data_IF_647958693981
#
_entry.id   IF_647958693981
#
_cell.length_a   1.000
_cell.length_b   1.000
_cell.length_c   1.000
_cell.angle_alpha   90.00
_cell.angle_beta   90.00
_cell.angle_gamma   90.00
#
_symmetry.space_group_name_H-M   'P 1'
#
loop_
_entity.id
_entity.type
_entity.pdbx_description
1 polymer ?
#
# COMPACT_ATOMS: atom_id res chain seq x y z
N UNK A 1 -11.00 -4.73 6.29
CA UNK A 1 -10.78 -4.37 7.28
C UNK A 1 -11.55 -4.31 8.42
N UNK A 2 -11.13 -4.98 9.68
CA UNK A 2 -12.31 -4.46 10.83
C UNK A 2 -11.06 -3.33 11.61
N UNK A 3 -11.78 -2.73 10.76
CA UNK A 3 -11.45 -0.91 11.58
C UNK A 3 -12.59 -0.78 12.88
N UNK A 4 -12.30 -0.71 14.31
CA UNK A 4 -13.53 0.18 14.32
C UNK A 4 -13.88 1.71 13.92
N UNK A 5 -14.94 1.68 12.89
CA UNK A 5 -15.02 3.17 12.11
C UNK A 5 -15.83 4.59 13.00
N UNK A 6 -16.61 3.96 14.09
CA UNK A 6 -16.83 4.67 15.40
C UNK A 6 -15.92 5.18 16.43
N UNK A 7 -15.15 4.59 16.69
CA UNK A 7 -13.95 5.11 17.61
C UNK A 7 -13.22 5.94 16.16
N UNK A 8 -12.74 5.46 14.98
CA UNK A 8 -12.15 6.55 14.18
C UNK A 8 -12.81 7.59 14.15
N UNK A 9 -14.04 7.69 13.51
CA UNK A 9 -14.79 9.03 13.14
C UNK A 9 -15.08 9.50 14.40
N UNK A 10 -15.19 9.17 15.75
CA UNK A 10 -14.70 10.06 16.85
C UNK A 10 -13.56 10.61 17.03
N UNK A 11 -12.12 10.43 16.91
CA UNK A 11 -11.21 10.25 16.87
C UNK A 11 -11.20 11.56 15.77
N UNK A 12 -11.41 11.34 14.78
CA UNK A 12 -11.33 11.84 13.37
C UNK A 12 -12.42 13.49 13.88
N UNK A 13 -13.19 13.71 14.61
CA UNK A 13 -14.14 14.36 15.13
C UNK A 13 -13.16 15.47 16.22
N UNK A 14 -12.40 14.83 16.87
CA UNK A 14 -11.58 15.40 17.79
C UNK A 14 -10.05 16.32 17.25
N UNK A 15 -9.43 15.62 16.38
CA UNK A 15 -8.50 16.88 15.26
C UNK A 15 -8.93 18.00 14.79
N UNK A 16 -10.48 18.88 14.91
CA UNK A 16 -10.60 19.80 15.16
C UNK A 16 -10.27 20.75 16.01
N UNK A 17 -10.16 19.79 17.41
CA UNK A 17 -9.85 21.08 18.14
C UNK A 17 -8.41 20.74 18.49
N UNK A 18 -7.91 21.68 18.26
CA UNK A 18 -6.53 21.89 18.66
C UNK A 18 -5.61 21.42 20.01
N UNK A 19 -6.84 21.48 20.78
CA UNK A 19 -6.38 21.14 22.93
C UNK A 19 -6.52 19.49 22.36
N UNK A 20 -6.88 18.97 21.72
CA UNK A 20 -7.19 17.58 21.50
C UNK A 20 -6.61 16.68 20.38
N UNK A 21 -6.04 17.56 19.39
CA UNK A 21 -5.80 16.79 18.09
C UNK A 21 -4.21 15.64 18.49
N UNK A 22 -3.28 16.25 19.45
CA UNK A 22 -2.32 15.26 19.75
C UNK A 22 -2.76 13.96 20.35
N UNK A 23 -3.44 13.91 21.23
CA UNK A 23 -4.09 13.14 21.46
C UNK A 23 -5.27 12.04 20.45
N UNK A 24 -5.99 12.62 19.69
CA UNK A 24 -6.60 12.10 18.61
C UNK A 24 -6.45 11.49 17.54
N UNK A 25 -4.63 12.10 17.11
CA UNK A 25 -4.08 11.70 16.05
C UNK A 25 -3.33 10.55 16.47
N UNK A 26 -2.51 10.42 18.04
CA UNK A 26 -1.81 9.59 18.42
C UNK A 26 -3.14 7.93 18.45
N UNK A 27 -4.30 8.67 18.83
CA UNK A 27 -4.79 7.25 18.88
C UNK A 27 -5.30 6.69 17.10
N UNK A 28 -5.64 7.50 16.20
CA UNK A 28 -5.36 7.47 14.57
C UNK A 28 -4.14 6.18 14.60
N UNK A 29 -3.06 6.88 14.23
CA UNK A 29 -2.00 5.81 14.45
C UNK A 29 -1.76 4.60 14.67
N UNK A 30 -2.06 4.36 16.38
CA UNK A 30 -2.35 3.37 17.05
C UNK A 30 -3.26 2.33 16.02
N UNK A 31 -4.53 2.63 15.31
CA UNK A 31 -5.63 1.88 14.95
C UNK A 31 -5.23 1.57 13.38
N UNK A 32 -4.60 2.65 12.94
CA UNK A 32 -4.08 2.52 11.81
C UNK A 32 -2.58 2.33 11.24
N UNK A 33 -1.44 1.98 12.24
CA UNK A 33 -0.35 1.60 11.95
C UNK A 33 -0.49 -0.11 11.22
N UNK A 34 -0.97 -0.67 11.92
CA UNK A 34 -1.38 -2.16 11.68
C UNK A 34 -1.43 -2.07 10.09
N UNK A 35 -2.53 -2.11 9.83
CA UNK A 35 -3.09 -2.14 8.24
C UNK A 35 -2.31 -1.07 7.44
N UNK A 36 -1.97 0.06 8.26
CA UNK A 36 -1.34 0.80 6.73
C UNK A 36 0.26 0.12 6.33
N UNK A 37 0.74 -0.37 7.56
CA UNK A 37 1.98 -1.03 7.19
C UNK A 37 1.82 -2.69 6.39
N UNK A 38 0.72 -3.12 6.55
CA UNK A 38 0.38 -4.61 5.66
C UNK A 38 0.26 -3.79 4.28
N UNK A 39 -0.40 -2.58 3.97
CA UNK A 39 -0.03 -2.02 2.70
C UNK A 39 0.81 -1.24 2.15
N UNK A 40 1.73 -1.37 2.60
CA UNK A 40 3.43 -0.81 2.22
C UNK A 40 4.06 -2.00 1.97
N UNK A 41 4.34 -2.98 2.92
CA UNK A 41 4.48 -4.31 3.09
C UNK A 41 4.47 -5.29 1.86
N UNK A 42 3.22 -5.13 1.17
CA UNK A 42 2.85 -5.76 0.06
C UNK A 42 3.58 -5.08 -0.92
N UNK A 43 4.47 -3.94 -1.06
CA UNK A 43 5.03 -3.25 -1.87
C UNK A 43 6.09 -3.40 -1.86
N UNK A 44 7.09 -3.59 -0.73
CA UNK A 44 8.11 -2.85 -0.27
C UNK A 44 8.85 -4.64 -0.02
N UNK A 45 10.62 -4.82 -0.08
CA UNK A 45 10.99 -6.14 0.18
C UNK A 45 11.62 -6.05 1.40
N UNK A 46 12.02 -4.74 2.21
CA UNK A 46 12.31 -5.25 3.32
C UNK A 46 11.23 -4.87 4.88
N UNK A 47 11.29 -5.20 5.74
CA UNK A 47 10.69 -5.08 6.64
C UNK A 47 11.59 -3.31 7.35
N UNK A 48 12.46 -3.15 7.13
CA UNK A 48 13.61 -1.90 6.92
C UNK A 48 12.40 -0.79 6.60
N UNK A 49 12.37 -0.59 5.39
CA UNK A 49 11.91 -0.08 4.23
C UNK A 49 9.85 0.10 4.71
N UNK A 50 9.30 -0.50 5.56
CA UNK A 50 7.79 -0.40 5.54
C UNK A 50 7.92 -0.05 6.73
N UNK A 51 8.68 0.03 7.89
CA UNK A 51 8.85 0.81 9.41
C UNK A 51 9.13 2.22 8.42
N UNK A 52 10.14 2.34 8.00
CA UNK A 52 10.56 3.60 7.71
C UNK A 52 9.70 4.57 7.31
N UNK A 53 9.07 3.86 5.93
CA UNK A 53 7.41 4.49 5.03
C UNK A 53 6.69 4.67 5.74
N UNK A 54 6.52 3.67 6.63
CA UNK A 54 4.92 3.64 7.85
C UNK A 54 5.24 5.02 8.93
N UNK A 55 6.35 5.35 9.21
CA UNK A 55 6.69 6.67 9.67
C UNK A 55 6.78 8.26 8.78
N UNK A 56 7.13 7.88 7.70
CA UNK A 56 6.60 8.98 6.70
C UNK A 56 5.70 9.52 6.37
N UNK A 57 4.68 8.39 6.23
CA UNK A 57 3.31 8.66 5.98
C UNK A 57 2.66 9.05 7.50
N UNK A 58 3.00 9.05 8.54
CA UNK A 58 2.26 9.56 9.44
C UNK A 58 3.00 10.93 9.71
N UNK A 59 3.72 11.38 9.72
CA UNK A 59 5.24 12.14 9.83
C UNK A 59 4.29 13.17 8.94
N UNK A 60 4.14 13.32 7.97
CA UNK A 60 3.63 13.64 6.56
C UNK A 60 2.02 13.83 6.57
N UNK A 61 1.54 12.82 7.44
CA UNK A 61 -0.05 13.31 7.64
C UNK A 61 -0.26 13.95 8.96
N UNK A 62 1.03 13.99 9.67
CA UNK A 62 0.62 15.31 10.95
C UNK A 62 1.11 16.28 10.05
N UNK A 63 1.88 16.50 9.56
CA UNK A 63 2.36 18.06 8.67
C UNK A 63 1.18 18.45 7.89
N UNK A 64 0.76 17.46 7.05
CA UNK A 64 -0.32 17.90 6.16
C UNK A 64 -2.58 18.02 6.99
N UNK A 65 -2.33 17.62 8.64
CA UNK A 65 -3.42 17.29 9.01
C UNK A 65 -3.99 18.78 9.14
N UNK A 66 -3.48 19.98 9.24
CA UNK A 66 -4.62 21.16 9.26
C UNK A 66 -5.31 21.10 7.71
N UNK A 67 -4.90 20.58 6.50
CA UNK A 67 -5.26 20.72 5.31
C UNK A 67 -6.53 19.47 5.15
N UNK A 68 -6.53 18.90 5.91
CA UNK A 68 -8.01 17.51 6.18
C UNK A 68 -8.86 17.87 5.66
N UNK A 69 -9.53 18.51 4.98
CA UNK A 69 -10.94 18.90 5.16
C UNK A 69 -11.96 17.97 5.38
N UNK A 70 -11.99 16.28 5.71
CA UNK A 70 -12.94 15.86 5.88
C UNK A 70 -13.49 15.11 4.60
N UNK A 71 -13.40 15.37 3.24
CA UNK A 71 -14.14 15.38 2.11
C UNK A 71 -13.92 14.12 1.81
N UNK A 72 -13.10 13.32 2.27
CA UNK A 72 -12.88 11.46 2.76
C UNK A 72 -12.58 11.14 3.77
N UNK A 73 -12.94 9.89 4.12
CA UNK A 73 -12.60 9.06 5.54
C UNK A 73 -11.24 9.91 5.68
N UNK A 74 -10.71 9.80 6.85
CA UNK A 74 -9.43 9.57 7.36
C UNK A 74 -8.46 8.67 7.26
N UNK A 75 -9.05 7.51 7.26
CA UNK A 75 -8.01 6.12 6.61
C UNK A 75 -8.08 6.42 5.46
N UNK A 76 -9.29 6.71 4.59
CA UNK A 76 -9.09 6.96 3.13
C UNK A 76 -7.51 8.27 2.40
N UNK A 77 -7.84 8.96 3.53
CA UNK A 77 -6.83 9.79 3.30
C UNK A 77 -5.08 9.51 3.54
N UNK A 78 -5.32 8.46 4.66
CA UNK A 78 -3.84 7.91 5.19
C UNK A 78 -2.93 7.17 3.73
N UNK A 79 -4.29 6.28 3.92
CA UNK A 79 -3.70 5.42 2.42
C UNK A 79 -3.06 5.89 1.11
N UNK A 80 -3.99 6.80 0.69
CA UNK A 80 -3.88 7.99 -0.21
C UNK A 80 -1.85 8.18 -0.11
N UNK A 81 -2.05 9.34 1.60
CA UNK A 81 -0.79 9.64 1.52
C UNK A 81 0.34 8.01 1.85
N UNK A 82 0.28 6.92 2.49
CA UNK A 82 0.91 5.73 2.00
C UNK A 82 1.25 5.08 0.75
N UNK A 83 0.28 5.35 -0.34
CA UNK A 83 0.11 4.72 -1.56
C UNK A 83 1.40 5.67 -2.33
N UNK A 84 1.43 7.02 -2.31
CA UNK A 84 2.33 8.22 -2.95
C UNK A 84 3.88 7.48 -2.42
N UNK A 85 3.67 7.51 -1.14
CA UNK A 85 5.22 7.59 -0.22
C UNK A 85 5.69 6.49 -0.80
N UNK A 86 5.08 5.12 -0.85
CA UNK A 86 5.63 4.03 -1.51
C UNK A 86 5.89 4.14 -2.84
N UNK A 87 5.18 3.87 -3.62
CA UNK A 87 5.16 4.50 -5.31
C UNK A 87 6.44 5.27 -5.48
N UNK A 88 6.47 6.98 -4.94
CA UNK A 88 7.77 7.48 -4.56
C UNK A 88 8.68 6.67 -4.73
N UNK A 89 9.06 5.99 -3.44
CA UNK A 89 10.55 5.48 -2.88
C UNK A 89 10.77 4.39 -3.59
N UNK A 90 9.68 3.38 -4.56
CA UNK A 90 9.91 2.95 -5.40
C UNK A 90 10.58 3.34 -6.50
N UNK A 91 9.95 3.91 -7.42
CA UNK A 91 10.18 4.84 -8.62
C UNK A 91 12.15 5.45 -8.22
N UNK A 92 12.13 6.05 -7.17
CA UNK A 92 13.47 6.29 -6.73
C UNK A 92 14.61 4.97 -6.40
N UNK A 93 14.33 4.41 -5.54
CA UNK A 93 15.02 2.99 -6.17
C UNK A 93 15.29 2.31 -7.10
N UNK A 94 14.64 2.77 -8.53
CA UNK A 94 14.77 1.71 -10.19
C UNK A 94 15.52 2.62 -10.34
N UNK A 95 15.26 4.39 -10.08
CA UNK A 95 15.99 5.02 -10.57
C UNK A 95 17.87 5.12 -10.23
N UNK A 96 17.99 4.69 -8.68
CA UNK A 96 19.20 4.35 -8.19
C UNK A 96 19.71 3.24 -8.56
N UNK A 97 19.51 2.40 -8.73
CA UNK A 97 20.10 1.33 -9.20
C UNK A 97 19.83 0.87 -10.97
N UNK A 98 21.11 1.50 -11.38
CA UNK A 98 21.26 1.60 -13.08
C UNK A 98 21.70 -0.06 -13.09
N UNK A 99 21.08 -0.96 -12.86
CA UNK A 99 21.22 -2.48 -12.80
C UNK A 99 19.82 -2.19 -13.75
N UNK A 100 19.94 -3.34 -14.66
CA UNK A 100 18.68 -3.54 -15.73
C UNK A 100 17.53 -3.77 -14.85
N UNK A 101 16.03 -3.87 -15.86
CA UNK A 101 15.03 -4.29 -15.06
C UNK A 101 14.88 -5.54 -14.14
N UNK A 102 15.60 -6.46 -14.70
CA UNK A 102 15.41 -7.77 -14.68
C UNK A 102 16.48 -8.57 -13.81
N UNK A 103 17.37 -7.83 -13.45
CA UNK A 103 18.65 -7.70 -12.18
C UNK A 103 17.82 -7.16 -10.96
N UNK A 104 17.13 -6.01 -11.35
CA UNK A 104 16.37 -5.75 -10.05
C UNK A 104 14.86 -6.65 -9.81
N UNK A 105 14.49 -7.29 -10.68
CA UNK A 105 13.40 -8.43 -10.55
C UNK A 105 13.94 -9.73 -9.70
N UNK A 106 14.90 -10.36 -10.24
CA UNK A 106 15.67 -11.57 -9.34
C UNK A 106 16.20 -10.67 -8.51
N UNK A 107 16.26 -9.68 -8.09
CA UNK A 107 16.77 -9.25 -6.47
C UNK A 107 15.50 -9.20 -5.74
N UNK A 108 14.34 -8.79 -6.35
CA UNK A 108 12.96 -8.93 -5.66
C UNK A 108 12.77 -10.12 -5.23
N UNK A 109 12.61 -10.98 -6.12
CA UNK A 109 12.30 -12.55 -5.74
C UNK A 109 13.57 -13.28 -4.96
N UNK A 110 14.69 -13.42 -5.51
CA UNK A 110 15.66 -13.93 -3.92
C UNK A 110 15.76 -13.06 -2.50
N UNK A 111 14.87 -11.78 -2.73
CA UNK A 111 14.29 -10.90 -0.91
C UNK A 111 13.21 -11.67 -0.22
N UNK A 112 12.53 -11.68 -1.46
CA UNK A 112 10.89 -12.48 -1.28
C UNK A 112 11.38 -13.64 -0.35
N UNK A 113 11.73 -14.72 -1.32
CA UNK A 113 12.26 -15.88 -1.15
C UNK A 113 13.11 -16.41 0.44
N UNK A 114 14.02 -15.30 0.90
CA UNK A 114 14.59 -15.28 2.28
C UNK A 114 13.45 -14.78 3.10
N UNK A 115 12.69 -14.29 2.99
CA UNK A 115 11.41 -13.65 3.83
C UNK A 115 10.94 -15.09 4.03
N UNK A 116 11.12 -15.09 6.00
CA UNK A 116 10.07 -15.76 6.71
C UNK A 116 8.36 -15.37 6.85
N UNK A 117 8.20 -14.06 6.53
CA UNK A 117 7.31 -13.72 6.46
C UNK A 117 5.93 -13.93 5.32
N UNK A 118 6.74 -14.65 4.33
CA UNK A 118 6.04 -15.28 3.29
C UNK A 118 5.80 -16.73 3.28
N UNK A 119 5.85 -17.59 4.53
CA UNK A 119 6.18 -18.95 4.42
C UNK A 119 4.42 -19.60 4.09
N UNK A 120 4.24 -19.29 3.06
CA UNK A 120 2.64 -19.72 2.34
C UNK A 120 3.26 -21.10 1.06
N UNK A 121 2.28 -22.09 0.74
CA UNK A 121 2.95 -23.32 0.05
C UNK A 121 3.52 -22.75 -0.97
N UNK A 122 3.69 -23.60 -2.13
CA UNK A 122 4.41 -23.25 -3.48
C UNK A 122 3.25 -22.34 -4.22
N UNK A 123 2.47 -22.74 -3.94
CA UNK A 123 1.68 -21.73 -4.99
C UNK A 123 1.51 -20.23 -4.62
N UNK A 124 1.34 -20.22 -2.78
CA UNK A 124 1.31 -18.68 -2.69
C UNK A 124 2.86 -18.26 -2.82
N UNK A 125 3.48 -18.58 -2.58
CA UNK A 125 4.86 -17.99 -3.19
C UNK A 125 5.23 -17.84 -4.34
N UNK A 126 4.88 -18.88 -5.47
CA UNK A 126 4.82 -18.16 -7.25
C UNK A 126 3.93 -17.12 -7.26
N UNK A 127 2.16 -17.32 -6.47
CA UNK A 127 1.75 -15.93 -6.89
C UNK A 127 2.35 -14.62 -6.26
N UNK A 128 2.94 -14.47 -5.09
CA UNK A 128 3.92 -13.05 -4.77
C UNK A 128 4.98 -13.20 -5.32
N UNK A 129 5.42 -13.81 -6.34
CA UNK A 129 6.74 -13.68 -7.50
C UNK A 129 5.88 -13.08 -8.67
N UNK A 130 5.04 -13.65 -8.75
CA UNK A 130 4.02 -12.86 -9.75
C UNK A 130 3.74 -11.70 -9.87
N UNK A 131 3.23 -11.67 -8.38
CA UNK A 131 2.87 -10.09 -8.23
C UNK A 131 4.07 -9.10 -8.15
N UNK A 132 5.68 -9.73 -8.15
CA UNK A 132 6.81 -8.76 -8.05
C UNK A 132 7.25 -7.96 -9.56
N UNK A 133 6.70 -9.08 -10.37
CA UNK A 133 7.04 -8.87 -11.86
C UNK A 133 5.91 -7.42 -12.25
N UNK A 134 4.97 -7.32 -11.49
CA UNK A 134 3.88 -6.00 -11.91
C UNK A 134 4.85 -5.02 -11.81
N UNK A 135 4.11 -3.57 -13.03
CA UNK A 135 4.82 -2.43 -12.67
C UNK A 135 3.86 -2.21 -11.20
N UNK A 136 4.50 -0.93 -10.58
CA UNK A 136 4.49 -0.75 -9.48
C UNK A 136 2.88 -0.29 -9.04
N UNK A 137 2.11 0.37 -9.73
CA UNK A 137 1.01 0.74 -10.47
C UNK A 137 0.04 -0.35 -10.18
N UNK A 138 0.59 -1.33 -10.88
CA UNK A 138 -0.58 -2.43 -11.00
C UNK A 138 -0.67 -3.22 -9.74
N UNK A 139 0.69 -3.38 -9.28
CA UNK A 139 0.94 -4.35 -8.06
C UNK A 139 0.18 -3.59 -7.19
N UNK A 140 0.08 -2.03 -6.95
CA UNK A 140 -0.80 -1.32 -5.63
C UNK A 140 -2.19 -1.86 -6.01
N UNK A 141 -2.76 -1.47 -7.16
CA UNK A 141 -3.98 -2.13 -7.36
C UNK A 141 -4.55 -3.47 -7.18
N UNK A 142 -3.73 -4.54 -7.45
CA UNK A 142 -4.06 -5.64 -7.45
C UNK A 142 -4.00 -6.08 -6.00
N UNK A 143 -2.83 -5.92 -5.61
CA UNK A 143 -3.48 -5.88 -3.90
C UNK A 143 -4.04 -5.08 -3.30
N UNK A 144 -4.76 -4.31 -3.05
CA UNK A 144 -5.92 -3.46 -2.63
C UNK A 144 -7.17 -4.13 -2.65
N UNK A 145 -7.16 -4.16 -4.03
CA UNK A 145 -8.48 -5.43 -4.77
C UNK A 145 -8.37 -6.57 -4.20
N UNK A 146 -7.69 -7.95 -4.56
CA UNK A 146 -6.95 -9.25 -4.30
C UNK A 146 -7.21 -9.42 -2.04
N UNK A 147 -6.15 -8.62 -1.92
CA UNK A 147 -6.29 -9.05 -0.47
C UNK A 147 -6.69 -8.09 0.33
N UNK A 148 -6.55 -6.66 0.17
CA UNK A 148 -7.62 -5.45 0.90
C UNK A 148 -8.77 -5.67 0.62
N UNK A 149 -9.39 -5.97 -0.31
CA UNK A 149 -10.89 -6.21 -0.82
C UNK A 149 -11.60 -5.18 -0.67
N UNK A 150 -10.64 -4.20 -1.01
CA UNK A 150 -11.01 -2.80 -1.16
C UNK A 150 -11.92 -2.32 -2.35
N UNK A 151 -12.91 -1.43 -2.16
CA UNK A 151 -14.16 -1.11 -3.09
C UNK A 151 -13.27 -0.07 -4.47
N UNK A 152 -13.75 -0.48 -5.49
CA UNK A 152 -13.12 1.01 -6.21
C UNK A 152 -12.99 1.94 -6.47
N UNK A 153 -14.38 2.31 -5.81
CA UNK A 153 -15.01 3.63 -5.66
C UNK A 153 -13.75 4.62 -4.27
N UNK A 154 -13.34 3.41 -3.31
CA UNK A 154 -12.69 3.96 -2.32
C UNK A 154 -10.88 4.04 -2.97
N UNK A 155 -10.85 2.90 -3.91
CA UNK A 155 -9.27 2.91 -4.22
C UNK A 155 -9.36 4.03 -4.79
N UNK A 156 -10.85 4.69 -6.23
CA UNK A 156 -10.20 5.72 -6.64
C UNK A 156 -9.99 6.94 -5.97
N UNK A 157 -10.23 7.57 -4.60
CA UNK A 157 -10.21 8.49 -4.14
C UNK A 157 -8.51 8.05 -3.24
N UNK A 158 -7.90 6.72 -2.98
CA UNK A 158 -6.68 6.71 -2.30
C UNK A 158 -5.48 6.49 -3.62
N UNK A 159 -6.41 5.89 -4.96
CA UNK A 159 -4.83 6.50 -6.27
C UNK A 159 -4.82 7.33 -7.06
N UNK A 160 -6.29 8.74 -6.17
CA UNK A 160 -6.53 9.68 -7.24
C UNK A 160 -6.78 9.08 -8.84
N UNK A 161 -7.46 8.81 -9.37
CA UNK A 161 -7.72 7.87 -10.80
C UNK A 161 -9.39 7.12 -10.91
N UNK A 162 -9.69 7.19 -11.86
CA UNK A 162 -11.02 6.81 -12.26
C UNK A 162 -11.32 5.22 -11.91
N UNK A 163 -12.16 5.12 -11.29
CA UNK A 163 -12.90 3.59 -11.01
C UNK A 163 -12.57 2.97 -12.59
N UNK A 164 -13.11 3.31 -13.84
CA UNK A 164 -12.54 2.53 -14.78
C UNK A 164 -11.01 2.31 -15.36
N UNK A 165 -10.02 3.35 -15.06
CA UNK A 165 -8.88 3.24 -15.12
C UNK A 165 -8.55 1.86 -13.84
N UNK A 166 -9.03 2.13 -12.32
CA UNK A 166 -8.80 1.29 -11.99
C UNK A 166 -9.23 -0.31 -12.07
N UNK A 167 -10.10 -0.59 -12.90
CA UNK A 167 -10.99 -1.99 -13.41
C UNK A 167 -9.86 -2.65 -14.45
N UNK A 168 -9.41 -1.56 -15.28
CA UNK A 168 -8.49 -1.96 -16.67
C UNK A 168 -7.18 -2.14 -15.50
N UNK A 169 -6.89 -1.41 -14.70
CA UNK A 169 -5.33 -1.94 -14.64
C UNK A 169 -5.34 -3.25 -13.85
N UNK A 170 -6.24 -3.48 -12.74
CA UNK A 170 -6.86 -4.87 -12.12
C UNK A 170 -6.69 -5.90 -13.26
N UNK A 171 -7.28 -5.62 -14.22
CA UNK A 171 -7.88 -6.63 -15.31
C UNK A 171 -6.26 -7.03 -16.17
N UNK A 172 -5.58 -6.17 -16.58
CA UNK A 172 -4.20 -6.40 -16.74
C UNK A 172 -3.27 -7.00 -16.11
N UNK A 173 -3.30 -6.46 -14.04
CA UNK A 173 -2.99 -6.97 -13.66
C UNK A 173 -2.42 -8.60 -13.35
N UNK A 174 -4.30 -9.28 -13.65
CA UNK A 174 -4.70 -10.54 -13.28
C UNK A 174 -4.46 -11.09 -14.71
N UNK A 175 -4.68 -10.65 -15.92
CA UNK A 175 -3.67 -11.03 -17.24
C UNK A 175 -2.50 -11.83 -16.91
N UNK A 176 -1.36 -10.67 -16.69
CA UNK A 176 0.06 -10.91 -16.47
C UNK A 176 0.47 -11.82 -15.76
N UNK A 177 -0.47 -12.29 -14.67
CA UNK A 177 -0.20 -13.05 -13.30
C UNK A 177 -0.36 -14.62 -14.02
N UNK A 178 -1.96 -14.30 -14.36
CA UNK A 178 -2.41 -15.72 -15.66
C UNK A 178 -1.72 -16.32 -16.69
N UNK A 179 -0.97 -15.53 -17.51
CA UNK A 179 0.15 -15.63 -18.33
C UNK A 179 2.04 -16.51 -17.74
N UNK A 180 2.04 -15.88 -16.58
CA UNK A 180 3.08 -16.70 -15.63
C UNK A 180 2.90 -17.97 -15.61
N UNK A 181 1.68 -18.22 -14.80
CA UNK A 181 1.11 -19.16 -14.66
C UNK A 181 1.00 -20.39 -15.96
N UNK A 182 0.73 -19.98 -16.89
CA UNK A 182 0.30 -20.51 -17.84
C UNK A 182 1.80 -21.02 -18.83
N UNK A 183 2.68 -20.08 -18.79
CA UNK A 183 4.01 -19.91 -19.33
C UNK A 183 4.77 -21.20 -18.66
N UNK A 184 4.21 -21.86 -17.66
CA UNK A 184 5.43 -22.88 -16.60
C UNK A 184 4.33 -23.79 -16.29
N UNK A 185 3.22 -24.38 -17.31
CA UNK A 185 2.73 -26.09 -17.24
C UNK A 185 3.01 -26.45 -18.48
#
# INVERSE_FOLDING_TARGET
MNIDREKLDRLTLQLKDKSLREQAFSGIVEMLSKPIYWHIRKMVLSHEDADDLLQNTFLKAWQAIDSFRGESQIHTWLYKIASNETLTFLAQQRMKNTTSSLEMEELLLNNLRADSYFDGDELQRRLQEAILTLPEKQRLVFNMRYYDNIPYEEMAAICNNSVGALKASYHHAVKKIEAIFKEED
#
